data_IF_566216845505
#
_entry.id   IF_566216845505
#
_cell.length_a   1.000
_cell.length_b   1.000
_cell.length_c   1.000
_cell.angle_alpha   90.00
_cell.angle_beta   90.00
_cell.angle_gamma   90.00
#
_symmetry.space_group_name_H-M   'P 1'
#
loop_
_entity.id
_entity.type
_entity.pdbx_description
1 polymer ?
#
# COMPACT_ATOMS: atom_id res chain seq x y z
N UNK A 1 0.41 -6.44 -6.69
CA UNK A 1 -0.14 -5.45 -7.88
C UNK A 1 -2.28 -5.99 -7.47
N UNK A 2 -2.40 -4.90 -7.72
CA UNK A 2 -4.18 -4.45 -7.15
C UNK A 2 -5.09 -5.02 -8.37
N UNK A 3 -6.15 -5.36 -7.73
CA UNK A 3 -7.49 -5.81 -8.00
C UNK A 3 -8.12 -4.59 -8.93
N UNK A 4 -7.53 -3.61 -10.01
CA UNK A 4 -8.18 -3.16 -11.04
C UNK A 4 -8.25 -3.78 -11.90
N UNK A 5 -8.88 -3.68 -12.48
CA UNK A 5 -9.25 -4.66 -14.19
C UNK A 5 -8.49 -4.12 -15.19
N UNK A 6 -8.08 -2.62 -14.92
CA UNK A 6 -7.42 -1.69 -16.12
C UNK A 6 -6.00 -1.79 -15.65
N UNK A 7 -4.85 -2.28 -14.77
CA UNK A 7 -3.69 -2.91 -14.42
C UNK A 7 -3.77 -4.01 -14.52
N UNK A 8 -4.67 -5.14 -14.37
CA UNK A 8 -4.64 -6.18 -14.81
C UNK A 8 -4.45 -6.58 -15.93
N UNK A 9 -5.29 -5.82 -16.82
CA UNK A 9 -5.07 -5.65 -18.33
C UNK A 9 -3.72 -5.90 -18.73
N UNK A 10 -2.93 -5.07 -18.41
CA UNK A 10 -1.23 -4.85 -18.75
C UNK A 10 -0.50 -5.88 -18.02
N UNK A 11 -0.50 -6.78 -16.90
CA UNK A 11 -0.01 -7.52 -16.52
C UNK A 11 -0.28 -9.00 -17.37
N UNK A 12 -1.64 -9.13 -17.43
CA UNK A 12 -1.96 -9.96 -18.71
C UNK A 12 -1.67 -10.35 -19.55
N UNK A 13 -1.08 -8.93 -20.22
CA UNK A 13 -0.62 -9.11 -21.81
C UNK A 13 1.05 -9.68 -21.40
N UNK A 14 1.46 -9.30 -20.13
CA UNK A 14 2.79 -9.67 -19.98
C UNK A 14 2.94 -11.72 -19.76
N UNK A 15 2.08 -12.20 -19.85
CA UNK A 15 1.88 -13.47 -18.89
C UNK A 15 1.91 -13.60 -17.61
N UNK A 16 1.29 -12.64 -17.15
CA UNK A 16 1.63 -12.71 -15.38
C UNK A 16 0.91 -14.22 -14.78
N UNK A 17 1.42 -14.87 -14.02
CA UNK A 17 1.38 -15.87 -13.32
C UNK A 17 0.04 -16.30 -13.54
N UNK A 18 0.24 -17.72 -14.29
CA UNK A 18 -1.11 -18.16 -14.38
C UNK A 18 -1.26 -19.12 -13.12
N UNK A 19 -0.72 -19.05 -12.01
CA UNK A 19 -0.61 -19.54 -10.75
C UNK A 19 -1.51 -18.65 -9.53
N UNK A 20 -1.71 -17.68 -9.98
CA UNK A 20 -2.46 -16.83 -8.94
C UNK A 20 -4.15 -16.84 -9.33
N UNK A 21 -4.87 -16.72 -7.95
CA UNK A 21 -6.35 -16.31 -7.98
C UNK A 21 -6.40 -14.62 -7.01
N UNK A 22 -7.04 -13.97 -7.96
CA UNK A 22 -7.43 -12.71 -7.72
C UNK A 22 -9.19 -12.41 -6.63
N UNK A 23 -8.80 -12.24 -5.73
CA UNK A 23 -9.90 -12.28 -5.21
C UNK A 23 -10.19 -10.22 -4.88
N UNK A 24 -11.23 -9.86 -4.74
CA UNK A 24 -11.58 -8.60 -3.63
C UNK A 24 -11.58 -8.77 -2.93
N UNK A 25 -11.17 -7.89 -1.64
CA UNK A 25 -10.94 -7.44 -0.78
C UNK A 25 -12.28 -7.46 0.94
N UNK A 26 -13.12 -8.94 0.11
CA UNK A 26 -14.49 -9.27 0.77
C UNK A 26 -14.04 -10.60 1.39
N UNK A 27 -14.62 -10.54 2.65
CA UNK A 27 -15.06 -11.58 3.68
C UNK A 27 -15.32 -13.16 2.49
N UNK A 28 -16.74 -12.97 2.56
CA UNK A 28 -17.11 -14.14 1.62
C UNK A 28 -16.22 -14.45 0.21
N UNK A 29 -15.36 -13.42 -0.80
CA UNK A 29 -15.04 -14.15 -1.81
C UNK A 29 -14.27 -15.08 -1.62
N UNK A 30 -12.39 -14.08 -0.17
CA UNK A 30 -11.52 -15.08 0.52
C UNK A 30 -12.24 -16.49 1.08
N UNK A 31 -13.33 -16.73 2.04
CA UNK A 31 -13.87 -17.86 2.48
C UNK A 31 -14.10 -18.58 1.12
N UNK A 32 -14.52 -18.30 0.17
CA UNK A 32 -14.85 -18.68 -0.97
C UNK A 32 -13.46 -19.62 -1.87
N UNK A 33 -12.13 -18.73 -1.84
CA UNK A 33 -11.21 -18.98 -2.57
C UNK A 33 -10.25 -19.89 -1.18
N UNK A 34 -10.24 -20.49 -0.25
CA UNK A 34 -10.11 -20.85 0.79
C UNK A 34 -11.05 -22.57 0.95
N UNK A 35 -12.51 -22.43 0.42
CA UNK A 35 -13.40 -23.35 -0.25
C UNK A 35 -12.49 -24.59 -1.23
N UNK A 36 -12.13 -23.94 -2.02
CA UNK A 36 -11.80 -23.64 -3.40
C UNK A 36 -10.75 -24.62 -3.79
N UNK A 37 -9.43 -23.75 -2.87
CA UNK A 37 -8.17 -23.76 -3.67
C UNK A 37 -7.15 -24.00 -2.06
N UNK A 38 -7.80 -23.95 -1.24
CA UNK A 38 -7.05 -24.68 0.26
C UNK A 38 -5.99 -25.43 -0.36
N UNK A 39 -6.07 -26.06 -0.56
CA UNK A 39 -5.02 -27.62 -0.57
C UNK A 39 -3.94 -27.36 -1.70
N UNK A 40 -3.72 -26.33 -2.31
CA UNK A 40 -2.76 -25.53 -3.29
C UNK A 40 -2.12 -24.22 -3.29
N UNK A 41 -2.92 -23.66 -2.55
CA UNK A 41 -2.46 -22.57 -1.56
C UNK A 41 -1.47 -22.79 -1.18
N UNK A 42 -0.28 -21.83 -1.14
CA UNK A 42 0.96 -21.12 -0.84
C UNK A 42 0.70 -20.32 0.34
N UNK A 43 0.61 -19.11 -0.31
CA UNK A 43 0.20 -17.78 0.71
C UNK A 43 -1.25 -17.52 0.19
N UNK A 44 -1.54 -16.06 0.83
CA UNK A 44 -2.25 -14.82 0.59
C UNK A 44 -1.51 -14.25 0.33
N UNK A 45 -1.27 -12.74 -0.26
CA UNK A 45 -0.52 -12.06 -0.51
C UNK A 45 -1.38 -10.56 -0.92
N UNK A 46 -1.35 -9.99 0.19
CA UNK A 46 -2.10 -8.17 0.40
C UNK A 46 -1.11 -7.44 0.20
N UNK A 47 -1.07 -6.11 0.09
CA UNK A 47 -0.99 -4.68 0.39
C UNK A 47 -2.03 -4.32 1.74
N UNK A 48 -1.79 -4.35 2.78
CA UNK A 48 -3.05 -4.56 4.45
C UNK A 48 -3.18 -2.78 4.09
N UNK A 49 -4.39 -2.77 4.31
CA UNK A 49 -5.59 -1.96 4.43
C UNK A 49 -5.83 -0.95 3.16
N UNK A 50 -4.92 -0.76 2.71
CA UNK A 50 -4.63 0.23 1.17
C UNK A 50 -3.99 -0.56 0.76
N UNK A 51 -4.40 -0.71 -0.94
CA UNK A 51 -4.18 -0.93 -2.00
C UNK A 51 -3.47 -0.19 -2.70
N UNK A 52 -2.38 0.36 -3.45
CA UNK A 52 -1.74 1.85 -3.54
C UNK A 52 -2.27 1.12 -4.92
N UNK A 53 -1.23 0.97 -6.33
CA UNK A 53 -1.47 0.43 -7.48
C UNK A 53 -2.76 -0.04 -7.84
N UNK A 54 -3.35 -0.59 -6.68
CA UNK A 54 -4.60 -1.17 -7.52
C UNK A 54 -5.79 -0.49 -7.08
N UNK A 55 -5.42 1.13 -7.12
CA UNK A 55 -6.07 2.25 -6.87
C UNK A 55 -6.72 3.04 -5.85
N UNK A 56 -5.80 3.10 -5.05
CA UNK A 56 -5.70 3.47 -3.30
C UNK A 56 -7.30 2.91 -2.67
N UNK A 57 -7.41 1.56 -3.21
CA UNK A 57 -8.97 1.15 -2.30
C UNK A 57 -8.16 1.03 -0.45
N UNK A 58 -9.43 1.11 0.17
CA UNK A 58 -9.27 0.82 1.59
C UNK A 58 -10.28 -0.18 1.48
N UNK A 59 -9.89 -0.65 2.87
CA UNK A 59 -10.36 -2.20 3.52
C UNK A 59 -10.44 -2.07 4.79
N UNK A 60 -11.38 -2.87 5.75
CA UNK A 60 -11.45 -3.12 7.42
C UNK A 60 -10.35 -3.92 7.89
N UNK A 61 -9.85 -3.82 8.64
CA UNK A 61 -9.03 -4.64 9.26
C UNK A 61 -9.64 -6.41 9.46
N UNK A 62 -10.57 -6.25 9.44
CA UNK A 62 -11.73 -7.73 9.36
C UNK A 62 -11.37 -8.76 8.31
N UNK A 63 -11.32 -8.13 7.21
CA UNK A 63 -10.61 -8.88 6.22
C UNK A 63 -9.29 -9.91 6.44
N UNK A 64 -8.11 -8.83 6.79
CA UNK A 64 -7.22 -9.56 7.34
C UNK A 64 -6.87 -10.36 8.59
N UNK A 65 -7.62 -10.03 9.86
CA UNK A 65 -7.95 -10.89 10.88
C UNK A 65 -8.90 -12.48 10.37
N UNK A 66 -9.42 -12.14 9.38
CA UNK A 66 -10.11 -13.37 8.69
C UNK A 66 -8.92 -14.35 7.59
N UNK A 67 -8.28 -13.11 7.33
CA UNK A 67 -7.59 -13.99 6.42
C UNK A 67 -6.01 -14.49 7.06
N UNK A 68 -5.93 -14.04 8.11
CA UNK A 68 -5.17 -14.82 9.31
C UNK A 68 -5.78 -16.01 10.36
N UNK A 69 -6.84 -15.81 10.38
CA UNK A 69 -7.46 -17.17 10.59
C UNK A 69 -7.54 -18.29 9.56
N UNK A 70 -7.91 -17.92 8.63
CA UNK A 70 -8.11 -19.03 7.48
C UNK A 70 -6.43 -19.53 7.59
N UNK A 71 -5.17 -18.79 7.31
CA UNK A 71 -4.19 -19.31 6.45
C UNK A 71 -3.58 -20.24 7.63
N UNK A 72 -4.32 -19.60 9.20
CA UNK A 72 -3.93 -20.93 10.09
C UNK A 72 -4.62 -21.97 10.11
N UNK A 73 -5.79 -22.15 9.68
CA UNK A 73 -6.09 -23.39 9.56
C UNK A 73 -6.17 -24.10 8.80
N UNK A 74 -5.62 -23.55 7.52
CA UNK A 74 -5.10 -24.69 6.46
C UNK A 74 -4.01 -24.24 6.38
N UNK A 75 -2.57 -23.62 7.21
CA UNK A 75 -0.96 -24.17 6.72
C UNK A 75 -0.83 -22.98 6.00
N UNK A 76 -1.08 -22.07 5.27
CA UNK A 76 -0.86 -21.11 4.53
C UNK A 76 -0.13 -20.45 4.88
N UNK A 77 0.58 -19.52 3.66
CA UNK A 77 1.41 -18.53 4.62
C UNK A 77 0.75 -16.94 4.33
N UNK A 78 0.53 -15.95 5.45
CA UNK A 78 0.16 -14.74 5.26
C UNK A 78 0.97 -13.62 4.93
N UNK A 79 1.08 -13.43 3.48
CA UNK A 79 1.83 -12.28 3.26
C UNK A 79 1.58 -10.90 2.97
N UNK A 80 2.11 -9.70 4.06
CA UNK A 80 2.21 -8.81 4.13
C UNK A 80 3.15 -7.71 2.88
N UNK A 81 2.40 -7.36 2.09
CA UNK A 81 3.50 -5.94 1.01
C UNK A 81 3.34 -4.91 2.10
N UNK A 82 3.90 -4.33 2.81
CA UNK A 82 4.00 -3.00 3.26
C UNK A 82 4.96 -2.39 2.48
N UNK A 83 5.35 -2.45 1.63
CA UNK A 83 6.37 -1.45 0.85
C UNK A 83 5.88 0.15 0.73
N UNK A 84 4.33 0.18 0.74
CA UNK A 84 4.00 1.20 0.05
C UNK A 84 3.22 1.53 1.55
N UNK A 85 2.67 0.84 2.49
CA UNK A 85 1.60 1.15 3.69
C UNK A 85 2.36 0.90 5.08
N UNK A 86 3.49 0.80 5.01
CA UNK A 86 4.34 0.25 6.11
C UNK A 86 4.73 1.99 6.67
N UNK A 87 5.61 2.35 7.74
CA UNK A 87 6.15 3.25 8.09
C UNK A 87 5.05 4.73 8.36
N UNK A 88 3.59 3.56 8.48
CA UNK A 88 2.98 5.31 9.09
C UNK A 88 1.55 5.66 7.77
N UNK A 89 1.66 4.76 6.43
CA UNK A 89 0.89 5.27 5.73
C UNK A 89 -0.49 5.46 5.81
N UNK A 90 -1.07 4.45 6.39
CA UNK A 90 -1.85 4.12 6.76
C UNK A 90 -2.95 4.44 8.32
N UNK A 91 -1.97 5.08 8.75
CA UNK A 91 -2.21 5.53 10.13
C UNK A 91 -1.52 4.32 10.93
N UNK A 92 -1.13 3.20 10.67
CA UNK A 92 -0.70 2.23 11.86
C UNK A 92 1.20 2.48 11.71
N UNK A 93 1.95 2.19 12.33
CA UNK A 93 3.14 2.16 12.41
C UNK A 93 3.86 1.12 11.29
N UNK A 94 3.04 0.26 11.37
CA UNK A 94 2.54 -1.06 10.04
C UNK A 94 1.76 -1.65 10.76
N UNK A 95 1.05 -2.26 9.46
CA UNK A 95 -0.69 -3.16 9.66
C UNK A 95 0.16 -4.56 10.44
N UNK A 96 0.82 -4.75 10.13
CA UNK A 96 1.65 -5.50 10.84
C UNK A 96 1.67 -5.98 12.50
N UNK A 97 1.74 -5.26 13.04
CA UNK A 97 1.42 -4.69 14.57
C UNK A 97 0.19 -4.71 14.88
N UNK A 98 -1.41 -5.32 14.04
CA UNK A 98 -2.33 -5.36 14.48
C UNK A 98 -2.42 -6.94 14.01
N UNK A 99 -2.29 -7.01 12.90
CA UNK A 99 -2.48 -8.84 12.47
C UNK A 99 -0.86 -8.82 11.92
N UNK A 100 -0.16 -9.97 12.84
CA UNK A 100 1.10 -10.53 12.81
C UNK A 100 1.13 -11.89 10.95
N UNK A 101 1.33 -10.99 10.38
CA UNK A 101 1.94 -11.94 8.19
C UNK A 101 3.21 -12.74 9.19
N UNK A 102 3.21 -14.19 8.30
CA UNK A 102 3.91 -15.10 8.36
C UNK A 102 5.63 -14.25 7.32
N UNK A 103 5.54 -13.22 6.67
CA UNK A 103 6.08 -12.69 5.98
C UNK A 103 5.81 -10.96 5.47
N UNK A 104 6.63 -10.74 5.77
CA UNK A 104 6.46 -8.97 5.83
C UNK A 104 7.48 -8.68 4.38
N UNK A 105 7.11 -7.85 3.76
CA UNK A 105 7.71 -7.01 2.75
C UNK A 105 7.94 -5.69 2.99
N UNK A 106 9.14 -4.89 2.62
CA UNK A 106 9.52 -3.98 3.17
C UNK A 106 9.94 -2.84 2.23
N UNK A 107 9.84 -1.76 1.70
CA UNK A 107 10.51 -0.86 0.78
C UNK A 107 10.41 0.50 1.04
N UNK A 108 10.63 1.25 0.02
CA UNK A 108 10.50 2.65 -0.21
C UNK A 108 10.64 3.73 1.18
N UNK A 109 9.53 3.55 1.91
CA UNK A 109 10.28 4.79 3.20
C UNK A 109 10.90 4.09 4.03
N UNK A 110 11.60 2.59 3.92
CA UNK A 110 12.96 2.17 4.58
C UNK A 110 13.72 2.77 4.61
N UNK A 111 14.01 3.46 3.29
CA UNK A 111 15.51 4.51 3.04
C UNK A 111 14.80 5.71 3.21
N UNK A 112 13.60 6.08 2.83
CA UNK A 112 13.59 7.69 2.91
C UNK A 112 13.55 7.93 1.34
N UNK A 113 13.85 7.06 0.61
CA UNK A 113 14.19 7.63 -0.89
C UNK A 113 15.66 7.72 -1.30
N UNK A 114 16.48 7.57 -0.34
CA UNK A 114 18.35 7.96 -0.47
C UNK A 114 18.97 6.74 -1.32
N UNK A 115 17.94 5.97 -0.92
CA UNK A 115 18.66 5.07 -2.04
C UNK A 115 17.54 3.64 -1.76
N UNK A 116 17.74 3.00 -3.70
CA UNK A 116 16.75 1.69 -3.39
C UNK A 116 17.20 0.74 -2.96
N UNK A 117 16.31 0.12 -1.81
CA UNK A 117 16.39 -0.94 -1.01
C UNK A 117 14.63 -1.25 -0.81
N UNK A 118 14.94 -2.97 -0.66
CA UNK A 118 13.61 -3.54 0.13
C UNK A 118 14.55 -4.47 0.88
N UNK A 119 13.35 -4.67 1.95
CA UNK A 119 13.80 -6.59 2.98
C UNK A 119 12.22 -7.03 3.11
N UNK A 120 12.71 -8.71 3.09
CA UNK A 120 11.86 -9.34 2.97
C UNK A 120 12.17 -9.89 4.88
N UNK A 121 11.05 -9.74 5.42
CA UNK A 121 11.05 -10.40 7.11
C UNK A 121 9.89 -11.76 6.88
N UNK A 122 10.83 -12.62 7.97
CA UNK A 122 9.84 -14.14 7.87
C UNK A 122 10.10 -13.93 9.11
N UNK A 123 9.42 -15.16 9.54
CA UNK A 123 9.06 -15.33 10.76
C UNK A 123 9.60 -16.98 10.91
N UNK A 124 9.95 -17.40 12.40
CA UNK A 124 10.98 -18.66 12.50
C UNK A 124 10.01 -19.84 11.66
N UNK A 125 9.21 -20.03 11.40
CA UNK A 125 8.55 -21.20 10.62
C UNK A 125 8.85 -21.13 9.39
N UNK A 126 9.16 -19.80 8.41
CA UNK A 126 9.01 -19.65 7.44
C UNK A 126 10.91 -20.00 7.19
N UNK A 127 11.65 -19.28 7.85
CA UNK A 127 12.95 -19.57 8.18
C UNK A 127 13.04 -21.11 8.16
N UNK A 128 13.10 -21.74 9.08
CA UNK A 128 12.91 -23.44 9.80
C UNK A 128 13.06 -24.15 8.47
N UNK A 129 11.75 -23.98 7.60
CA UNK A 129 11.79 -24.48 6.18
C UNK A 129 12.88 -24.45 5.29
N UNK A 130 14.20 -23.92 5.20
CA UNK A 130 15.04 -23.48 4.67
C UNK A 130 16.39 -23.36 5.63
N UNK A 131 16.17 -24.06 6.97
CA UNK A 131 17.34 -24.04 7.51
C UNK A 131 17.81 -25.60 8.04
N UNK A 132 17.52 -26.49 7.17
CA UNK A 132 18.24 -27.71 7.71
C UNK A 132 19.76 -28.19 6.97
N UNK A 133 19.94 -29.47 6.91
CA UNK A 133 20.91 -30.15 6.30
C UNK A 133 20.81 -30.14 4.96
N UNK A 134 19.54 -30.85 4.49
CA UNK A 134 19.33 -31.13 2.95
C UNK A 134 19.36 -29.79 2.10
N UNK A 135 20.46 -30.27 1.22
CA UNK A 135 20.40 -28.75 0.20
C UNK A 135 19.74 -28.92 -0.87
N UNK A 136 18.07 -29.39 -0.74
CA UNK A 136 17.35 -29.14 -1.67
C UNK A 136 15.66 -28.07 -1.17
N UNK A 137 16.46 -28.49 0.05
CA UNK A 137 15.53 -26.86 1.19
C UNK A 137 16.30 -25.62 1.28
N UNK A 138 17.61 -25.15 0.54
CA UNK A 138 18.39 -24.31 0.38
C UNK A 138 17.77 -23.41 -0.23
N UNK A 139 17.83 -21.91 0.03
CA UNK A 139 17.10 -20.90 -0.20
C UNK A 139 17.92 -20.54 -1.53
N UNK A 140 17.46 -20.83 -2.57
CA UNK A 140 18.05 -20.43 -4.31
C UNK A 140 17.78 -19.11 -4.18
N UNK A 141 17.78 -18.11 -3.40
CA UNK A 141 17.41 -16.81 -3.90
C UNK A 141 18.82 -15.96 -3.13
N UNK A 142 19.73 -15.26 -3.78
CA UNK A 142 20.73 -14.53 -3.35
C UNK A 142 21.32 -13.47 -4.37
N UNK A 143 20.89 -12.11 -4.64
CA UNK A 143 21.49 -11.04 -5.43
C UNK A 143 22.90 -10.69 -5.31
N UNK A 144 23.85 -10.49 -5.80
CA UNK A 144 25.19 -10.35 -5.57
C UNK A 144 25.24 -9.68 -4.74
N UNK A 145 24.40 -8.11 -4.68
CA UNK A 145 24.46 -7.10 -3.83
C UNK A 145 23.30 -7.16 -2.47
N UNK A 146 23.24 -8.29 -2.19
CA UNK A 146 22.19 -8.39 -1.08
C UNK A 146 22.92 -8.39 0.22
N UNK A 147 22.14 -7.42 0.98
CA UNK A 147 22.86 -7.09 2.23
C UNK A 147 23.59 -5.99 2.14
N UNK A 148 23.13 -5.23 1.23
CA UNK A 148 24.35 -4.01 0.93
C UNK A 148 24.73 -3.33 1.98
N UNK A 149 25.86 -3.05 2.45
CA UNK A 149 26.28 -2.06 3.70
C UNK A 149 25.39 -0.86 4.15
N UNK A 150 25.94 0.15 2.93
CA UNK A 150 25.12 1.77 2.80
C UNK A 150 23.70 1.57 2.57
N UNK A 151 23.03 0.72 1.89
CA UNK A 151 21.69 0.59 2.17
C UNK A 151 21.17 -0.06 3.18
N UNK A 152 21.79 -0.92 3.87
CA UNK A 152 21.11 -1.46 5.44
C UNK A 152 21.64 -0.33 6.40
N UNK A 153 22.39 0.84 6.32
CA UNK A 153 23.17 1.89 7.34
C UNK A 153 21.78 2.63 6.86
N UNK A 154 21.64 3.33 5.51
CA UNK A 154 20.27 3.94 5.47
C UNK A 154 19.59 3.64 6.10
N UNK A 155 18.90 2.84 6.14
CA UNK A 155 17.29 1.82 6.41
C UNK A 155 17.59 2.18 8.00
N UNK A 156 18.83 1.36 8.82
CA UNK A 156 18.68 1.93 10.27
C UNK A 156 18.78 3.29 10.36
N UNK A 157 19.39 4.44 9.82
CA UNK A 157 18.98 5.92 9.86
C UNK A 157 17.93 6.06 9.64
N UNK A 158 16.78 5.59 8.57
CA UNK A 158 15.57 5.71 8.69
C UNK A 158 14.64 5.81 9.37
N UNK A 159 15.29 4.35 10.16
CA UNK A 159 13.95 3.58 11.42
C UNK A 159 14.26 4.70 12.58
N UNK A 160 15.49 4.83 12.61
CA UNK A 160 16.01 5.74 13.96
C UNK A 160 15.79 7.24 13.89
N UNK A 161 15.56 8.01 12.34
CA UNK A 161 14.61 9.11 12.79
C UNK A 161 13.07 9.03 12.65
N UNK A 162 12.67 8.06 12.03
CA UNK A 162 11.23 7.85 12.17
C UNK A 162 10.70 7.37 13.47
N UNK A 163 11.27 6.88 14.32
CA UNK A 163 11.30 6.61 15.79
C UNK A 163 11.58 7.78 16.90
N UNK A 164 12.38 8.55 16.37
CA UNK A 164 12.76 9.80 17.47
C UNK A 164 12.09 10.60 17.01
N UNK A 165 11.67 11.00 16.01
CA UNK A 165 10.75 12.41 15.91
C UNK A 165 9.29 12.46 15.51
N UNK A 166 8.96 11.72 16.13
CA UNK A 166 7.11 11.39 16.34
C UNK A 166 6.55 11.47 15.35
N UNK A 167 6.77 10.67 13.67
CA UNK A 167 6.12 10.90 12.94
C UNK A 167 4.75 10.25 12.83
N UNK A 168 4.26 9.91 13.73
CA UNK A 168 3.26 9.34 13.94
C UNK A 168 2.12 10.04 14.23
N UNK A 169 2.77 11.06 14.98
CA UNK A 169 1.92 12.37 15.22
C UNK A 169 1.41 13.04 14.47
N UNK A 170 2.90 13.34 13.36
CA UNK A 170 2.97 13.94 12.38
C UNK A 170 1.13 13.47 10.96
N UNK A 171 1.69 12.57 11.12
CA UNK A 171 0.68 11.77 10.07
C UNK A 171 -0.43 11.75 10.58
N UNK A 172 -1.45 11.48 11.62
CA UNK A 172 -2.57 12.13 12.19
C UNK A 172 -2.86 13.34 12.31
N UNK A 173 -2.05 13.91 12.01
CA UNK A 173 -2.50 15.33 11.99
C UNK A 173 -2.85 15.71 10.78
N UNK A 174 -2.28 15.39 9.57
CA UNK A 174 -2.15 14.89 7.86
C UNK A 174 -4.04 14.02 7.93
N UNK A 175 -3.98 13.31 8.37
CA UNK A 175 -5.43 12.40 8.08
C UNK A 175 -6.35 13.32 8.81
N UNK A 176 -6.07 14.05 10.10
CA UNK A 176 -7.33 15.02 10.65
C UNK A 176 -7.37 16.35 10.34
N UNK A 177 -6.83 16.85 9.01
CA UNK A 177 -6.43 17.99 8.07
C UNK A 177 -7.23 17.52 6.90
N UNK A 178 -6.56 16.30 6.63
CA UNK A 178 -7.93 15.57 5.27
C UNK A 178 -8.83 15.36 5.25
N UNK A 179 -9.45 14.85 6.49
CA UNK A 179 -10.81 14.91 6.67
C UNK A 179 -11.24 15.80 6.92
N UNK A 180 -11.20 17.28 7.74
CA UNK A 180 -11.77 18.74 8.06
C UNK A 180 -11.45 19.06 6.42
N UNK A 181 -10.95 19.12 5.25
CA UNK A 181 -10.98 19.38 3.83
C UNK A 181 -11.72 18.84 3.31
N UNK A 182 -11.63 17.09 3.02
CA UNK A 182 -12.20 16.87 2.14
C UNK A 182 -13.83 15.87 2.64
N UNK A 183 -13.70 15.72 3.52
CA UNK A 183 -14.97 15.59 4.32
C UNK A 183 -16.40 16.04 3.89
N UNK A 184 -16.90 15.11 3.21
CA UNK A 184 -18.39 15.60 2.29
C UNK A 184 -18.01 16.66 1.06
N UNK A 185 -17.11 16.89 0.83
CA UNK A 185 -16.42 17.34 -0.35
C UNK A 185 -17.52 16.39 -1.98
N UNK A 186 -18.40 16.43 -2.50
CA UNK A 186 -19.00 16.26 -3.31
C UNK A 186 -19.30 17.12 -4.86
N UNK A 187 -18.73 15.76 -6.19
CA UNK A 187 -19.15 16.79 -7.35
C UNK A 187 -20.07 15.51 -7.76
N UNK A 188 -21.12 15.52 -9.32
CA UNK A 188 -21.25 14.97 -9.85
C UNK A 188 -20.50 13.42 -10.92
N UNK A 189 -18.98 14.39 -10.87
CA UNK A 189 -17.98 13.52 -11.19
C UNK A 189 -17.51 12.35 -10.58
N UNK A 190 -17.56 12.82 -9.43
CA UNK A 190 -16.71 11.52 -7.90
C UNK A 190 -17.62 10.94 -7.62
N UNK A 191 -17.07 9.66 -7.56
CA UNK A 191 -17.59 8.36 -7.17
C UNK A 191 -17.68 8.28 -5.71
N UNK A 192 -16.37 8.78 -5.52
CA UNK A 192 -16.03 8.44 -3.82
C UNK A 192 -14.28 9.31 -3.17
N UNK A 193 -14.86 9.89 -1.94
CA UNK A 193 -13.69 10.32 -1.27
C UNK A 193 -12.95 9.25 -0.04
N UNK A 194 -11.87 8.98 -0.16
CA UNK A 194 -11.12 8.01 0.32
C UNK A 194 -10.06 8.99 1.30
N UNK A 195 -10.14 8.45 2.62
CA UNK A 195 -8.93 8.90 3.72
C UNK A 195 -8.26 7.86 4.24
N UNK A 196 -7.29 7.78 4.48
CA UNK A 196 -6.30 7.11 5.28
C UNK A 196 -4.92 7.03 5.74
N UNK A 197 -4.30 7.68 6.91
CA UNK A 197 -3.31 7.92 7.06
C UNK A 197 -2.86 9.27 6.36
N UNK A 198 -2.02 8.84 6.14
CA UNK A 198 -1.19 9.75 5.11
C UNK A 198 -1.61 9.56 3.85
N UNK A 199 -2.36 9.16 3.27
CA UNK A 199 -3.03 8.83 1.88
C UNK A 199 -4.66 9.74 1.95
N UNK A 200 -4.73 10.37 0.64
CA UNK A 200 -6.14 11.05 0.63
C UNK A 200 -6.10 10.76 -0.94
N UNK A 201 -7.27 9.86 -1.54
CA UNK A 201 -8.20 9.26 -2.96
C UNK A 201 -9.32 10.46 -2.98
N UNK A 202 -9.05 10.57 -4.03
CA UNK A 202 -10.64 11.10 -4.98
C UNK A 202 -10.84 10.55 -6.33
N UNK A 203 -11.98 9.57 -5.76
CA UNK A 203 -11.80 8.51 -7.00
C UNK A 203 -13.07 8.92 -8.11
N UNK A 204 -12.93 9.53 -9.06
CA UNK A 204 -13.82 9.67 -10.04
C UNK A 204 -14.40 8.44 -10.97
N UNK A 205 -16.16 8.82 -11.90
CA UNK A 205 -16.95 7.58 -12.10
C UNK A 205 -16.10 7.57 -13.82
N UNK A 206 -15.59 8.15 -14.32
CA UNK A 206 -14.57 8.12 -15.61
C UNK A 206 -13.63 9.00 -15.35
N UNK A 207 -12.75 8.61 -15.97
CA UNK A 207 -11.14 8.84 -15.59
C UNK A 207 -10.72 10.26 -16.56
N UNK A 208 -11.63 10.87 -18.06
CA UNK A 208 -11.49 11.53 -18.85
C UNK A 208 -12.14 12.96 -17.99
N UNK A 209 -12.45 12.72 -16.59
CA UNK A 209 -12.79 13.93 -15.86
C UNK A 209 -11.59 14.40 -15.40
N UNK A 210 -10.51 13.68 -15.14
CA UNK A 210 -9.28 13.84 -14.81
C UNK A 210 -8.20 14.76 -16.11
N UNK A 211 -8.47 14.35 -17.09
CA UNK A 211 -7.90 14.90 -18.46
C UNK A 211 -7.43 16.55 -18.16
N UNK A 212 -6.58 16.76 -18.01
CA UNK A 212 -5.53 18.26 -17.80
C UNK A 212 -5.74 18.59 -16.78
N UNK A 213 -5.56 17.73 -15.05
CA UNK A 213 -5.94 17.83 -13.95
C UNK A 213 -4.61 18.16 -13.86
N UNK A 214 -3.48 17.41 -14.12
CA UNK A 214 -1.92 17.54 -14.30
C UNK A 214 -1.43 19.21 -14.24
N UNK A 215 -1.51 19.63 -15.27
CA UNK A 215 -0.95 21.09 -15.92
C UNK A 215 -2.21 21.59 -15.40
N UNK A 216 -2.89 21.92 -14.60
CA UNK A 216 -4.30 22.48 -13.47
C UNK A 216 -3.50 22.77 -12.58
N UNK A 217 -2.88 22.12 -12.04
CA UNK A 217 -2.56 21.77 -10.55
C UNK A 217 -0.93 22.33 -10.50
N UNK A 218 0.21 21.89 -11.64
CA UNK A 218 1.40 22.23 -11.67
C UNK A 218 1.01 24.06 -11.97
N UNK A 219 -0.13 24.41 -12.49
CA UNK A 219 -0.02 25.91 -12.64
C UNK A 219 -0.08 26.84 -11.24
N UNK A 220 -0.73 25.90 -10.25
CA UNK A 220 -0.72 26.71 -8.81
C UNK A 220 -0.21 26.24 -8.31
N UNK A 221 1.28 26.29 -8.21
CA UNK A 221 2.44 25.61 -7.76
C UNK A 221 2.00 24.31 -6.90
N UNK A 222 1.00 23.04 -7.41
CA UNK A 222 0.98 21.63 -6.84
C UNK A 222 1.93 20.50 -7.95
N UNK A 223 2.33 19.79 -7.68
CA UNK A 223 2.80 18.69 -8.22
C UNK A 223 1.74 17.39 -7.95
N UNK A 224 0.40 17.52 -9.05
CA UNK A 224 -0.11 16.04 -8.80
C UNK A 224 -0.52 15.82 -9.85
N UNK A 225 -0.34 13.93 -9.71
CA UNK A 225 -0.45 13.30 -11.04
C UNK A 225 -1.60 12.50 -10.74
N UNK A 226 -2.74 12.71 -11.57
CA UNK A 226 -3.80 11.58 -11.88
C UNK A 226 -3.09 10.41 -11.92
N UNK A 227 -3.87 8.96 -11.11
CA UNK A 227 -3.60 7.74 -12.23
C UNK A 227 -4.89 7.09 -12.48
N UNK A 228 -5.02 6.92 -13.78
CA UNK A 228 -6.11 6.72 -14.25
C UNK A 228 -7.52 7.30 -13.94
N UNK A 229 -8.77 6.57 -13.11
CA UNK A 229 -9.99 7.19 -12.48
C UNK A 229 -9.39 8.53 -11.16
N UNK A 230 -8.12 7.85 -10.64
CA UNK A 230 -7.84 8.75 -9.11
C UNK A 230 -6.94 9.51 -9.27
N UNK A 231 -7.78 10.72 -8.88
CA UNK A 231 -6.77 11.32 -7.94
C UNK A 231 -6.39 11.89 -6.66
N UNK A 232 -5.43 11.77 -6.62
CA UNK A 232 -4.59 11.24 -4.86
C UNK A 232 -3.65 12.07 -4.29
N UNK A 233 -3.17 12.42 -3.05
CA UNK A 233 -2.36 12.98 -2.39
C UNK A 233 -1.51 11.93 -1.14
N UNK A 234 -0.40 11.36 -1.45
CA UNK A 234 0.32 10.62 -0.46
C UNK A 234 1.45 11.74 -0.23
N UNK A 235 1.39 12.80 0.61
CA UNK A 235 2.57 13.74 1.06
C UNK A 235 3.24 13.00 1.86
N UNK A 236 5.16 13.49 1.63
CA UNK A 236 6.20 13.48 2.53
C UNK A 236 5.52 14.21 4.11
N UNK A 237 5.53 13.13 5.29
CA UNK A 237 5.00 13.73 6.56
C UNK A 237 5.54 15.23 7.32
N UNK A 238 6.21 15.78 6.80
CA UNK A 238 6.94 16.97 7.20
C UNK A 238 6.13 18.03 6.49
N UNK A 239 5.14 17.87 5.55
CA UNK A 239 4.38 19.00 5.03
C UNK A 239 3.56 19.81 6.12
N UNK A 240 4.02 21.39 5.66
CA UNK A 240 2.62 22.22 6.52
C UNK A 240 1.66 22.04 6.21
N UNK A 241 0.99 22.79 7.34
CA UNK A 241 -0.62 22.39 7.00
C UNK A 241 -0.82 23.40 5.70
N UNK A 242 -0.29 24.51 5.70
CA UNK A 242 -0.57 25.19 4.57
C UNK A 242 -0.35 24.54 3.15
N UNK A 243 0.37 23.56 3.13
CA UNK A 243 0.59 23.53 1.94
C UNK A 243 -0.06 22.16 1.26
N UNK A 244 -0.69 21.50 2.88
CA UNK A 244 -1.55 20.38 2.28
C UNK A 244 -3.08 21.12 2.00
N UNK A 245 -3.40 21.64 2.69
CA UNK A 245 -4.73 22.56 2.47
C UNK A 245 -4.39 22.97 1.17
N UNK A 246 -3.46 23.75 0.82
CA UNK A 246 -3.41 24.34 -0.63
C UNK A 246 -3.29 22.84 -1.77
N UNK A 247 -3.02 21.86 -1.68
CA UNK A 247 -2.84 20.79 -2.27
C UNK A 247 -4.74 20.16 -2.73
N UNK A 248 -5.34 20.38 -1.46
CA UNK A 248 -6.85 20.24 -1.65
C UNK A 248 -7.67 21.11 -2.12
N UNK A 249 -7.05 22.58 -1.49
CA UNK A 249 -7.97 23.43 -2.33
C UNK A 249 -7.82 23.39 -3.86
N UNK A 250 -6.66 23.00 -4.59
CA UNK A 250 -6.45 22.50 -6.22
C UNK A 250 -7.51 21.44 -6.19
N UNK A 251 -7.38 20.78 -5.63
CA UNK A 251 -8.16 19.44 -6.38
C UNK A 251 -9.74 20.03 -6.27
N UNK A 252 -10.28 20.53 -5.03
CA UNK A 252 -11.28 20.83 -5.26
C UNK A 252 -11.87 22.16 -6.03
N UNK A 253 -10.88 22.68 -6.47
CA UNK A 253 -10.89 23.96 -7.59
C UNK A 253 -10.90 23.46 -8.81
N UNK A 254 -10.43 21.87 -9.14
CA UNK A 254 -10.65 21.27 -10.71
C UNK A 254 -12.22 21.23 -10.50
N UNK A 255 -12.95 20.36 -9.47
CA UNK A 255 -14.54 20.36 -9.78
C UNK A 255 -14.91 21.51 -9.77
N UNK A 256 -14.98 23.00 -9.09
CA UNK A 256 -15.69 23.77 -9.25
C UNK A 256 -15.48 25.07 -10.91
N UNK A 257 -14.94 23.90 -11.82
CA UNK A 257 -14.37 24.42 -13.24
C UNK A 257 -15.85 24.32 -13.38
N UNK A 258 -16.94 25.31 -14.24
CA UNK A 258 -17.89 24.73 -15.16
C UNK A 258 -17.11 24.09 -16.18
#
# INVERSE_FOLDING_TARGET
AGDDEDYHFVLKAYGASPYVVHIPTEIPALEKAFEQYHDKLNCVLVEPLLQGAGGMRMYDISFLEKARELCDKYGVLLVFDEVATGFGRTGNRFVADRVLPDILVLGKALTGGYIGHAATVANKKVFDGFFDDNPEHALMHGPTFMGNALACAVALKGIEIFEREDYMGKIKRIEEISHREMDGFTDPRIKEVRIMGGCTCVEVHDGAALEGFQQFAYERGVFCRPFLKYMYSMVPYIIEEEELVQIFDVMKAWFRRG
#
